data_IF_885978491978
#
_entry.id   IF_885978491978
#
_cell.length_a   1.000
_cell.length_b   1.000
_cell.length_c   1.000
_cell.angle_alpha   90.00
_cell.angle_beta   90.00
_cell.angle_gamma   90.00
#
_symmetry.space_group_name_H-M   'P 1'
#
loop_
_entity.id
_entity.type
_entity.pdbx_description
1 polymer ?
#
# COMPACT_ATOMS: atom_id res chain seq x y z
N UNK A 1 -16.84 16.84 19.80
CA UNK A 1 -17.76 16.68 20.98
C UNK A 1 -18.81 17.40 20.77
N UNK A 2 -20.54 16.57 20.03
CA UNK A 2 -21.68 17.61 20.21
C UNK A 2 -21.80 17.55 21.47
N UNK A 3 -22.70 18.78 21.69
CA UNK A 3 -23.94 19.05 23.10
C UNK A 3 -24.83 19.26 22.81
N UNK A 4 -26.23 18.66 23.17
CA UNK A 4 -27.68 18.93 23.37
C UNK A 4 -28.38 18.52 22.07
N UNK A 5 -27.61 17.66 21.59
CA UNK A 5 -27.95 16.22 20.68
C UNK A 5 -28.68 15.20 21.01
N UNK A 6 -30.00 14.32 21.17
CA UNK A 6 -30.98 13.83 21.96
C UNK A 6 -30.68 12.20 21.11
N UNK A 7 -30.30 12.66 20.18
CA UNK A 7 -30.21 11.25 19.08
C UNK A 7 -29.24 11.66 17.83
N UNK A 8 -28.53 10.42 16.93
CA UNK A 8 -27.46 10.61 15.63
C UNK A 8 -28.04 9.41 15.50
N UNK A 9 -27.84 9.55 13.92
CA UNK A 9 -28.31 8.89 13.10
C UNK A 9 -26.86 9.38 11.95
N UNK A 10 -25.84 7.39 11.82
CA UNK A 10 -24.52 7.80 11.07
C UNK A 10 -24.91 6.80 10.31
N UNK A 11 -23.84 7.21 9.73
CA UNK A 11 -23.71 5.96 8.38
C UNK A 11 -22.26 6.12 7.54
N UNK A 12 -22.34 5.92 6.27
CA UNK A 12 -20.79 5.88 5.70
C UNK A 12 -19.52 4.75 6.04
N UNK A 13 -19.39 4.84 7.47
CA UNK A 13 -18.44 3.88 7.77
C UNK A 13 -18.37 2.67 7.60
N UNK A 14 -19.88 2.02 7.12
CA UNK A 14 -20.37 0.82 7.29
C UNK A 14 -20.75 0.25 8.52
N UNK A 15 -20.44 0.76 9.94
CA UNK A 15 -20.37 0.05 11.29
C UNK A 15 -21.85 -0.03 11.51
N UNK A 16 -22.42 -0.95 12.50
CA UNK A 16 -23.48 -1.16 13.10
C UNK A 16 -23.28 -1.14 14.71
N UNK A 17 -24.47 -0.09 14.62
CA UNK A 17 -24.22 0.22 16.21
C UNK A 17 -25.28 0.88 16.58
N UNK A 18 -25.73 0.87 18.14
CA UNK A 18 -26.82 1.59 18.55
C UNK A 18 -26.61 2.77 19.44
N UNK A 19 -25.59 2.38 20.34
CA UNK A 19 -24.47 3.47 21.45
C UNK A 19 -23.07 3.41 20.64
N UNK A 20 -23.16 5.07 21.24
CA UNK A 20 -21.36 5.49 20.94
C UNK A 20 -20.80 5.14 22.58
N UNK A 21 -19.41 5.48 22.36
CA UNK A 21 -18.43 5.23 23.24
C UNK A 21 -18.80 5.99 24.26
N UNK A 22 -19.66 6.97 24.67
CA UNK A 22 -20.07 8.01 25.88
C UNK A 22 -21.36 6.88 26.40
N UNK A 23 -22.39 6.33 25.73
CA UNK A 23 -23.26 5.93 25.55
C UNK A 23 -24.59 7.14 25.35
N UNK A 24 -24.02 7.87 24.21
CA UNK A 24 -25.03 8.19 23.30
C UNK A 24 -25.57 8.02 21.97
N UNK A 25 -27.15 7.76 22.29
CA UNK A 25 -27.72 7.11 21.68
C UNK A 25 -27.00 7.50 20.13
N UNK A 26 -26.76 6.35 18.90
CA UNK A 26 -26.71 6.42 17.88
C UNK A 26 -27.49 5.35 16.98
N UNK A 27 -27.46 5.60 15.98
CA UNK A 27 -27.88 4.54 15.27
C UNK A 27 -27.32 4.55 13.45
N UNK A 28 -26.60 3.20 13.53
CA UNK A 28 -25.88 3.14 12.17
C UNK A 28 -25.72 1.53 11.86
N UNK A 29 -26.73 1.52 11.03
CA UNK A 29 -27.16 0.02 9.88
C UNK A 29 -26.40 -0.80 9.44
N UNK A 30 -25.25 -0.77 9.35
CA UNK A 30 -24.50 -1.58 8.25
C UNK A 30 -24.22 -0.99 7.12
N UNK A 31 -24.20 -2.13 6.15
CA UNK A 31 -24.05 -2.02 4.90
C UNK A 31 -24.82 -2.56 3.98
N UNK A 32 -25.65 -2.82 2.76
CA UNK A 32 -26.59 -3.06 1.98
C UNK A 32 -27.88 -3.90 2.46
N UNK A 33 -28.79 -2.70 3.15
CA UNK A 33 -29.51 -2.90 3.81
C UNK A 33 -29.61 -4.62 4.91
N UNK A 34 -28.71 -4.80 5.54
CA UNK A 34 -28.30 -6.05 6.12
C UNK A 34 -29.11 -5.53 7.44
N UNK A 35 -29.52 -4.37 8.24
CA UNK A 35 -30.13 -3.96 8.91
C UNK A 35 -31.33 -2.93 9.25
N UNK A 36 -32.40 -2.73 9.31
CA UNK A 36 -33.34 -1.65 9.47
C UNK A 36 -33.41 -1.25 10.54
N UNK A 37 -32.85 0.16 11.11
CA UNK A 37 -33.01 0.79 12.06
C UNK A 37 -34.80 1.56 12.42
N UNK A 38 -34.89 0.61 14.27
CA UNK A 38 -36.04 1.05 14.78
C UNK A 38 -35.96 2.43 15.41
N UNK A 39 -36.09 3.19 16.09
CA UNK A 39 -36.61 4.16 16.88
C UNK A 39 -37.76 4.69 17.09
N UNK A 40 -37.95 4.33 18.54
CA UNK A 40 -39.62 4.75 19.25
C UNK A 40 -39.44 5.89 20.19
N UNK A 41 -40.13 6.40 19.98
CA UNK A 41 -40.01 8.08 20.65
C UNK A 41 -41.61 8.30 21.32
N UNK A 42 -41.26 8.56 22.66
CA UNK A 42 -42.74 9.17 23.15
C UNK A 42 -43.01 10.04 22.85
N UNK A 43 -44.18 10.24 22.03
CA UNK A 43 -44.55 11.70 21.56
C UNK A 43 -44.87 13.34 22.79
N UNK A 44 -45.09 12.86 24.06
CA UNK A 44 -45.40 13.65 25.50
C UNK A 44 -44.29 13.88 26.05
N UNK A 45 -43.30 12.75 26.63
CA UNK A 45 -41.81 13.27 27.02
C UNK A 45 -40.98 13.25 26.29
N UNK A 46 -40.87 13.42 25.37
CA UNK A 46 -39.70 13.16 23.82
C UNK A 46 -38.55 12.29 24.06
N UNK A 47 -38.53 11.45 24.86
CA UNK A 47 -37.77 10.62 25.21
C UNK A 47 -37.65 9.27 24.27
N UNK A 48 -36.54 8.73 24.20
CA UNK A 48 -36.48 7.75 23.65
C UNK A 48 -36.93 6.51 24.07
N UNK A 49 -37.83 5.46 23.89
CA UNK A 49 -37.75 4.61 24.10
C UNK A 49 -37.48 2.92 23.67
N UNK A 50 -37.29 3.17 22.29
CA UNK A 50 -36.53 2.44 22.03
C UNK A 50 -35.55 2.57 21.03
N UNK A 51 -34.27 1.41 21.14
CA UNK A 51 -33.02 1.87 19.63
C UNK A 51 -32.67 0.73 19.52
N UNK A 52 -32.90 0.24 18.28
CA UNK A 52 -32.65 -1.27 18.02
C UNK A 52 -32.70 -1.07 15.99
N UNK A 53 -31.74 -2.43 16.25
CA UNK A 53 -31.28 -2.76 14.49
C UNK A 53 -32.09 -4.19 14.26
N UNK A 54 -32.72 -4.61 13.57
CA UNK A 54 -33.71 -5.62 13.27
C UNK A 54 -33.01 -5.81 11.82
N UNK A 55 -32.67 -7.18 12.16
CA UNK A 55 -31.93 -7.88 10.70
C UNK A 55 -32.83 -8.30 9.44
N UNK A 56 -32.45 -7.91 8.35
CA UNK A 56 -33.20 -8.34 7.37
C UNK A 56 -33.19 -9.65 7.04
N UNK A 57 -32.08 -10.28 7.12
CA UNK A 57 -31.69 -11.97 7.02
C UNK A 57 -33.00 -13.19 7.29
N UNK A 58 -33.45 -13.41 6.10
CA UNK A 58 -34.69 -14.30 6.21
C UNK A 58 -36.00 -13.73 6.28
N UNK A 59 -36.35 -12.43 5.95
CA UNK A 59 -37.24 -11.95 6.07
C UNK A 59 -37.85 -11.75 4.49
N UNK A 60 -39.03 -12.51 4.91
CA UNK A 60 -39.96 -13.04 3.43
C UNK A 60 -41.06 -12.00 3.40
N UNK A 61 -41.46 -11.23 3.96
CA UNK A 61 -42.55 -10.50 3.83
C UNK A 61 -41.85 -9.15 2.85
N UNK A 62 -42.94 -9.48 1.51
CA UNK A 62 -42.75 -8.18 0.23
C UNK A 62 -44.12 -7.50 -0.36
N UNK A 63 -43.74 -6.39 -0.47
CA UNK A 63 -44.93 -6.03 -1.33
C UNK A 63 -44.87 -6.21 -2.96
N UNK A 64 -45.76 -6.67 -3.16
CA UNK A 64 -45.65 -7.17 -4.22
C UNK A 64 -45.93 -5.69 -5.68
N UNK A 65 -45.67 -4.86 -5.31
CA UNK A 65 -46.46 -3.97 -6.44
C UNK A 65 -45.17 -3.01 -6.26
N UNK A 66 -43.97 -3.61 -5.51
CA UNK A 66 -42.69 -2.49 -5.02
C UNK A 66 -41.46 -3.82 -5.80
N UNK A 67 -41.44 -5.36 -5.63
CA UNK A 67 -40.98 -5.92 -6.23
C UNK A 67 -41.40 -5.84 -7.47
N UNK A 68 -42.72 -5.77 -8.18
CA UNK A 68 -42.13 -6.17 -9.32
C UNK A 68 -41.78 -4.94 -9.75
N UNK A 69 -41.61 -3.66 -9.41
CA UNK A 69 -41.09 -2.54 -10.16
C UNK A 69 -39.44 -3.05 -9.99
N UNK A 70 -39.11 -3.22 -8.83
CA UNK A 70 -37.53 -3.51 -8.66
C UNK A 70 -37.30 -4.89 -9.54
N UNK A 71 -37.81 -5.80 -9.45
CA UNK A 71 -37.33 -6.66 -10.64
C UNK A 71 -37.18 -6.34 -11.77
N UNK A 72 -38.17 -5.52 -11.94
CA UNK A 72 -37.93 -4.97 -13.98
C UNK A 72 -36.86 -4.27 -14.20
N UNK A 73 -36.84 -3.63 -12.54
CA UNK A 73 -35.27 -2.06 -12.95
C UNK A 73 -34.62 -2.99 -12.86
N UNK A 74 -33.98 -4.11 -12.06
CA UNK A 74 -33.18 -4.86 -11.59
C UNK A 74 -32.36 -5.45 -13.21
N UNK A 75 -33.96 -6.22 -13.79
CA UNK A 75 -33.86 -7.13 -15.32
C UNK A 75 -33.28 -6.01 -16.50
N UNK A 76 -33.85 -4.72 -16.39
CA UNK A 76 -33.22 -3.79 -17.37
C UNK A 76 -31.96 -3.18 -17.37
N UNK A 77 -31.47 -3.37 -15.70
CA UNK A 77 -30.11 -2.93 -15.88
C UNK A 77 -28.76 -4.32 -15.79
N UNK A 78 -28.96 -5.59 -15.69
CA UNK A 78 -28.35 -6.12 -15.68
C UNK A 78 -28.32 -6.52 -16.99
N UNK A 79 -29.65 -6.36 -17.59
CA UNK A 79 -29.42 -6.96 -19.14
C UNK A 79 -28.41 -5.89 -20.18
N UNK A 80 -27.85 -4.98 -19.40
CA UNK A 80 -27.55 -3.55 -19.99
C UNK A 80 -25.70 -4.08 -19.49
N UNK A 81 -25.62 -3.95 -18.13
CA UNK A 81 -24.83 -4.75 -17.40
C UNK A 81 -24.09 -5.24 -17.66
N UNK A 82 -24.54 -6.64 -18.26
CA UNK A 82 -24.21 -7.97 -18.88
C UNK A 82 -23.71 -7.75 -20.41
N UNK A 83 -23.95 -7.18 -20.88
CA UNK A 83 -23.49 -7.18 -22.50
C UNK A 83 -21.87 -6.86 -22.27
N UNK A 84 -21.45 -7.77 -23.12
CA UNK A 84 -19.54 -7.89 -23.28
C UNK A 84 -19.30 -7.29 -24.05
N UNK A 85 -18.21 -6.12 -24.16
CA UNK A 85 -17.96 -5.57 -25.14
C UNK A 85 -16.49 -5.88 -24.89
N UNK A 86 -15.39 -6.64 -24.38
CA UNK A 86 -13.99 -7.08 -24.68
C UNK A 86 -13.61 -8.08 -23.50
N UNK A 87 -12.23 -8.12 -23.27
CA UNK A 87 -12.10 -9.27 -22.88
C UNK A 87 -10.73 -9.13 -22.48
N UNK A 88 -10.34 -10.07 -21.42
CA UNK A 88 -8.62 -9.65 -20.75
C UNK A 88 -8.53 -11.12 -20.75
N UNK A 89 -7.27 -11.24 -21.13
CA UNK A 89 -6.22 -12.22 -21.51
C UNK A 89 -5.86 -12.37 -19.48
N UNK A 90 -5.77 -12.02 -18.84
CA UNK A 90 -5.47 -12.00 -17.44
C UNK A 90 -6.42 -11.67 -16.19
N UNK A 91 -5.90 -12.13 -14.95
CA UNK A 91 -6.93 -11.30 -13.48
C UNK A 91 -6.33 -9.95 -13.37
N UNK A 92 -7.02 -9.01 -13.56
CA UNK A 92 -6.73 -7.73 -12.98
C UNK A 92 -7.18 -8.04 -11.24
N UNK A 93 -5.74 -7.23 -10.83
CA UNK A 93 -6.33 -6.90 -9.17
C UNK A 93 -6.63 -5.92 -8.81
N UNK A 94 -7.64 -5.56 -8.83
CA UNK A 94 -8.39 -4.17 -7.66
C UNK A 94 -8.90 -4.65 -6.02
N UNK A 95 -8.04 -5.50 -5.42
CA UNK A 95 -8.23 -5.84 -4.35
C UNK A 95 -7.83 -4.84 -3.56
N UNK A 96 -8.27 -4.57 -2.24
CA UNK A 96 -8.70 -3.59 -1.93
C UNK A 96 -7.04 -3.24 -0.71
N UNK A 97 -6.97 -4.69 -0.16
CA UNK A 97 -5.51 -4.75 0.97
C UNK A 97 -5.00 -6.30 1.11
N UNK A 98 -4.15 -6.59 0.62
CA UNK A 98 -3.21 -5.82 0.29
C UNK A 98 -3.39 -5.83 -1.19
N UNK A 99 -3.88 -4.52 -1.43
CA UNK A 99 -4.26 -4.25 -3.26
C UNK A 99 -3.86 -2.85 -3.42
N UNK A 100 -4.41 -2.21 -4.12
CA UNK A 100 -4.30 -0.84 -5.00
C UNK A 100 -4.63 0.08 -3.87
N UNK A 101 -4.85 -0.01 -2.37
CA UNK A 101 -4.68 1.33 -1.34
C UNK A 101 -3.29 0.76 -0.71
N UNK A 102 -2.31 -0.26 -1.05
CA UNK A 102 -0.83 -0.20 -0.39
C UNK A 102 -0.32 -0.75 -1.27
N UNK A 103 -0.53 -0.87 -2.26
CA UNK A 103 0.51 -1.32 -3.88
C UNK A 103 0.36 -0.86 -4.94
N UNK A 104 1.10 -1.15 -5.71
CA UNK A 104 0.68 -1.45 -7.31
C UNK A 104 -0.03 -2.36 -7.55
N UNK A 105 -0.49 -1.89 -8.47
CA UNK A 105 -1.43 -3.06 -9.14
C UNK A 105 -1.59 -3.33 -10.63
N UNK A 106 -1.74 -4.25 -11.01
CA UNK A 106 -2.07 -4.39 -12.31
C UNK A 106 -3.08 -3.61 -13.38
N UNK A 107 -4.25 -3.54 -12.58
CA UNK A 107 -5.73 -3.02 -12.68
C UNK A 107 -5.46 -1.50 -12.25
N UNK A 108 -4.70 -1.26 -11.29
CA UNK A 108 -4.04 0.05 -10.85
C UNK A 108 -3.61 0.90 -11.99
N UNK A 109 -2.55 0.37 -12.96
CA UNK A 109 -1.74 0.57 -13.94
C UNK A 109 -2.99 0.56 -14.84
N UNK A 110 -3.41 -0.05 -15.15
CA UNK A 110 -4.35 -0.48 -16.78
C UNK A 110 -5.68 1.10 -16.22
N UNK A 111 -6.08 1.22 -15.30
CA UNK A 111 -6.38 2.49 -15.14
C UNK A 111 -6.07 3.81 -15.25
N UNK A 112 -4.48 3.79 -14.40
CA UNK A 112 -3.76 5.16 -15.02
C UNK A 112 -3.16 5.30 -16.63
N UNK A 113 -3.06 4.38 -16.98
CA UNK A 113 -2.41 3.84 -18.33
C UNK A 113 -3.70 4.77 -19.39
N UNK A 114 -5.24 4.23 -18.83
CA UNK A 114 -6.45 4.89 -19.05
C UNK A 114 -6.54 6.30 -19.72
N UNK A 115 -6.63 6.70 -18.36
CA UNK A 115 -6.06 8.57 -17.84
C UNK A 115 -5.55 9.01 -19.16
N UNK A 116 -4.18 8.86 -18.98
CA UNK A 116 -2.73 9.32 -19.08
C UNK A 116 -2.74 8.94 -20.84
N UNK A 117 -3.12 8.15 -21.15
CA UNK A 117 -3.42 7.82 -22.93
C UNK A 117 -4.71 8.65 -23.65
N UNK A 118 -6.11 8.39 -22.89
CA UNK A 118 -6.90 9.19 -23.48
C UNK A 118 -7.23 10.37 -23.43
N UNK A 119 -6.35 10.98 -22.35
CA UNK A 119 -6.18 12.72 -22.23
C UNK A 119 -5.52 13.30 -22.44
N UNK A 120 -4.18 12.46 -23.40
CA UNK A 120 -2.93 13.09 -23.75
C UNK A 120 -1.82 13.54 -23.11
N UNK A 121 -1.83 12.49 -21.79
CA UNK A 121 -1.16 13.95 -20.43
C UNK A 121 0.66 13.32 -20.37
N UNK A 122 1.12 13.76 -19.60
CA UNK A 122 2.32 13.20 -19.67
C UNK A 122 2.34 12.00 -18.10
N UNK A 123 1.48 12.17 -17.64
CA UNK A 123 1.18 11.75 -16.09
C UNK A 123 -0.05 11.33 -16.11
N UNK A 124 -0.56 10.49 -15.17
CA UNK A 124 -1.86 10.19 -14.94
C UNK A 124 -1.73 9.35 -13.05
N UNK A 125 -3.23 9.67 -12.57
CA UNK A 125 -3.05 9.39 -11.20
C UNK A 125 -4.69 8.78 -11.35
N UNK A 126 -4.53 7.66 -10.44
CA UNK A 126 -5.79 7.04 -10.09
C UNK A 126 -5.62 6.75 -8.29
N UNK A 127 -6.65 7.02 -7.20
CA UNK A 127 -6.58 7.26 -6.00
C UNK A 127 -6.82 5.75 -6.07
N UNK A 128 -5.78 5.07 -5.11
CA UNK A 128 -7.01 3.60 -5.05
C UNK A 128 -7.86 3.50 -4.27
N UNK A 129 -8.46 4.32 -3.91
CA UNK A 129 -10.15 4.28 -3.11
C UNK A 129 -10.96 4.37 -4.13
N UNK A 130 -10.54 4.74 -5.71
CA UNK A 130 -10.96 5.25 -6.87
C UNK A 130 -11.44 3.18 -7.06
N UNK A 131 -10.82 2.27 -7.30
CA UNK A 131 -10.69 1.10 -7.59
C UNK A 131 -11.25 0.06 -6.81
N UNK A 132 -12.47 -0.37 -7.37
CA UNK A 132 -13.76 -0.63 -5.63
C UNK A 132 -13.58 -2.43 -6.42
N UNK A 133 -13.36 -2.84 -6.93
CA UNK A 133 -13.41 -4.12 -7.70
C UNK A 133 -12.39 -4.97 -8.59
N UNK A 134 -12.39 -6.31 -8.53
CA UNK A 134 -11.76 -7.39 -9.31
C UNK A 134 -11.66 -7.32 -11.18
N UNK A 135 -11.23 -7.45 -11.87
CA UNK A 135 -11.93 -8.08 -13.20
C UNK A 135 -11.08 -9.51 -13.12
N UNK A 136 -11.62 -10.41 -13.18
CA UNK A 136 -11.78 -11.75 -13.78
C UNK A 136 -10.90 -12.29 -15.07
N UNK A 137 -10.04 -13.41 -15.59
CA UNK A 137 -9.54 -13.21 -17.24
C UNK A 137 -10.83 -13.88 -17.63
N UNK A 138 -11.27 -13.52 -18.88
CA UNK A 138 -12.42 -13.74 -19.80
C UNK A 138 -13.11 -12.73 -20.19
N UNK A 139 -14.52 -12.73 -20.62
CA UNK A 139 -15.13 -11.52 -20.99
C UNK A 139 -15.11 -10.23 -19.97
N UNK A 140 -15.30 -9.14 -20.43
CA UNK A 140 -15.36 -8.05 -19.48
C UNK A 140 -16.63 -7.50 -20.17
N UNK A 141 -17.37 -7.38 -18.95
CA UNK A 141 -19.16 -6.47 -19.22
C UNK A 141 -19.18 -5.27 -18.86
N UNK A 142 -20.12 -3.77 -19.62
CA UNK A 142 -20.32 -2.80 -18.54
C UNK A 142 -20.18 -3.03 -17.31
N UNK A 143 -20.42 -3.83 -16.34
CA UNK A 143 -21.13 -4.07 -15.20
C UNK A 143 -20.13 -4.04 -14.64
N UNK A 144 -18.73 -4.93 -15.29
CA UNK A 144 -17.51 -4.79 -14.28
C UNK A 144 -16.76 -3.80 -14.32
N UNK A 145 -16.45 -2.95 -15.21
CA UNK A 145 -16.13 -1.71 -15.18
C UNK A 145 -16.91 -1.09 -14.28
N UNK A 146 -18.04 -0.97 -14.08
CA UNK A 146 -18.62 0.26 -13.33
C UNK A 146 -18.85 -0.47 -12.10
N UNK A 147 -18.33 -1.40 -11.15
CA UNK A 147 -17.84 -1.77 -9.68
C UNK A 147 -16.23 -1.62 -10.02
N UNK A 148 -15.42 -1.71 -11.02
CA UNK A 148 -14.45 -0.92 -10.80
C UNK A 148 -14.76 0.63 -10.40
N UNK A 149 -15.28 1.09 -11.11
CA UNK A 149 -14.94 3.16 -10.92
C UNK A 149 -16.74 3.41 -10.96
N UNK A 150 -17.15 2.97 -9.46
CA UNK A 150 -18.67 3.10 -8.65
C UNK A 150 -19.38 4.51 -8.91
N UNK A 151 -18.34 5.53 -9.04
CA UNK A 151 -18.89 6.96 -8.40
C UNK A 151 -19.34 8.05 -9.34
N UNK A 152 -18.74 7.69 -10.41
CA UNK A 152 -19.36 8.42 -11.65
C UNK A 152 -18.53 9.46 -11.86
N UNK A 153 -16.92 9.73 -11.25
CA UNK A 153 -16.23 10.53 -11.39
C UNK A 153 -16.01 11.16 -12.54
N UNK A 154 -15.39 12.52 -13.13
CA UNK A 154 -15.36 13.01 -14.45
C UNK A 154 -13.89 13.13 -14.78
N UNK A 155 -13.14 12.87 -15.90
CA UNK A 155 -11.91 12.83 -16.15
C UNK A 155 -11.13 14.53 -16.08
N UNK A 156 -10.32 14.99 -16.05
CA UNK A 156 -9.67 16.04 -15.93
C UNK A 156 -8.16 16.23 -16.53
N UNK A 157 -8.19 16.82 -16.93
CA UNK A 157 -6.33 17.34 -17.28
C UNK A 157 -5.63 18.73 -16.66
N UNK A 158 -5.04 18.58 -15.49
CA UNK A 158 -4.35 19.92 -14.92
C UNK A 158 -2.94 19.91 -15.35
N UNK A 159 -2.39 21.31 -15.34
CA UNK A 159 -0.83 21.41 -15.61
C UNK A 159 -0.57 22.08 -14.38
N UNK A 160 0.58 20.99 -13.64
CA UNK A 160 1.27 21.06 -12.10
C UNK A 160 2.76 20.79 -12.67
N UNK A 161 3.33 21.15 -11.09
CA UNK A 161 4.51 21.78 -11.09
C UNK A 161 5.13 19.89 -10.82
N UNK A 162 6.38 20.22 -10.62
CA UNK A 162 7.10 18.70 -10.28
C UNK A 162 6.97 18.49 -8.70
N UNK A 163 7.16 19.37 -8.03
CA UNK A 163 7.18 19.66 -6.92
C UNK A 163 5.91 19.58 -6.13
N UNK A 164 4.30 19.56 -7.03
CA UNK A 164 3.06 19.38 -6.65
C UNK A 164 2.85 17.72 -6.46
N UNK A 165 3.21 17.30 -7.42
CA UNK A 165 3.85 15.65 -8.31
C UNK A 165 4.48 15.26 -7.08
N UNK A 166 5.98 15.70 -6.68
CA UNK A 166 6.04 14.81 -4.96
C UNK A 166 5.37 15.32 -4.11
N UNK A 167 4.67 15.86 -3.85
CA UNK A 167 4.32 16.32 -2.51
C UNK A 167 2.36 15.52 -2.41
N UNK A 168 2.16 15.26 -3.57
CA UNK A 168 1.06 14.45 -3.63
C UNK A 168 1.60 12.81 -3.92
N UNK A 169 2.67 12.77 -4.25
CA UNK A 169 2.64 10.72 -4.00
C UNK A 169 3.73 10.71 -2.67
N UNK A 170 4.13 11.73 -1.75
CA UNK A 170 4.32 12.14 -0.16
C UNK A 170 3.64 11.48 0.67
N UNK A 171 2.14 12.67 0.02
CA UNK A 171 1.04 12.33 0.93
C UNK A 171 0.07 11.02 0.72
N UNK A 172 0.04 10.28 -0.64
CA UNK A 172 -0.29 9.23 -1.12
C UNK A 172 -0.08 7.76 -0.42
N UNK A 173 1.63 8.13 -0.26
CA UNK A 173 2.02 7.14 0.63
C UNK A 173 2.31 6.92 2.05
N UNK A 174 2.32 8.16 3.03
CA UNK A 174 1.89 8.78 4.49
C UNK A 174 1.52 7.37 5.43
N UNK A 175 0.30 6.81 4.85
CA UNK A 175 -0.48 5.72 5.61
C UNK A 175 0.64 4.47 5.40
N UNK A 176 1.71 4.30 4.44
CA UNK A 176 2.60 2.99 4.27
C UNK A 176 3.01 2.61 5.36
N UNK A 177 2.64 1.13 6.25
CA UNK A 177 2.33 -0.01 5.14
C UNK A 177 0.86 -0.31 5.50
N UNK A 178 0.08 0.99 5.87
CA UNK A 178 -1.62 1.05 6.98
C UNK A 178 -1.96 1.45 4.89
N UNK A 179 -3.15 0.70 4.71
CA UNK A 179 -4.37 1.17 3.66
C UNK A 179 -4.38 2.94 3.44
N UNK A 180 -4.29 3.30 2.50
CA UNK A 180 -4.66 4.45 2.67
C UNK A 180 -5.77 5.08 0.79
N UNK A 181 -7.17 5.27 1.00
CA UNK A 181 -7.69 5.75 -0.01
C UNK A 181 -7.11 6.87 -1.18
N UNK A 182 -5.93 7.30 -0.19
CA UNK A 182 -5.44 8.34 -1.44
C UNK A 182 -3.99 7.68 -2.05
N UNK A 183 -3.39 6.28 -1.45
CA UNK A 183 -2.77 5.97 -1.82
C UNK A 183 -2.85 5.99 -3.79
N UNK A 184 -1.56 6.74 -4.71
CA UNK A 184 -1.68 6.96 -5.99
C UNK A 184 -1.24 5.27 -6.61
N UNK A 185 -1.85 5.00 -8.00
CA UNK A 185 -1.76 4.56 -8.66
C UNK A 185 -1.16 5.32 -10.08
N UNK A 186 0.03 5.03 -10.73
CA UNK A 186 0.39 6.43 -11.67
C UNK A 186 0.90 5.59 -12.76
N UNK A 187 0.69 6.40 -13.78
CA UNK A 187 1.14 5.95 -15.40
C UNK A 187 1.87 7.15 -16.01
N UNK A 188 3.00 6.90 -16.96
CA UNK A 188 3.61 7.90 -17.30
C UNK A 188 4.93 8.06 -16.16
N UNK A 189 4.91 7.93 -14.67
CA UNK A 189 5.73 8.03 -13.64
C UNK A 189 6.51 6.84 -13.15
N UNK A 190 7.69 7.05 -12.29
CA UNK A 190 8.16 5.99 -11.53
C UNK A 190 8.82 6.50 -10.41
N UNK A 191 8.31 5.95 -9.21
CA UNK A 191 8.55 6.27 -7.69
C UNK A 191 9.35 5.23 -6.74
N UNK A 192 9.61 5.54 -5.81
CA UNK A 192 10.33 4.80 -4.46
C UNK A 192 9.69 5.04 -3.59
N UNK A 193 9.16 4.21 -2.52
CA UNK A 193 8.21 4.66 -1.21
C UNK A 193 9.63 3.92 -0.52
N UNK A 194 10.37 4.96 0.70
CA UNK A 194 11.23 4.10 1.53
C UNK A 194 10.98 4.31 2.83
N UNK A 195 10.52 3.08 3.39
CA UNK A 195 9.85 3.33 4.65
C UNK A 195 10.54 2.89 5.99
N UNK A 196 11.93 3.57 5.34
CA UNK A 196 13.16 3.66 6.80
C UNK A 196 12.99 4.85 7.20
N UNK A 197 12.03 5.59 6.01
CA UNK A 197 11.83 7.10 6.37
C UNK A 197 10.70 7.27 6.82
N UNK A 198 10.43 7.67 7.97
CA UNK A 198 8.57 8.11 8.78
C UNK A 198 7.94 9.27 7.38
N UNK A 199 7.05 9.40 7.43
CA UNK A 199 6.54 10.44 6.36
C UNK A 199 6.40 11.50 6.82
N UNK A 200 7.09 12.53 6.29
CA UNK A 200 6.43 13.73 6.70
C UNK A 200 5.50 15.03 6.11
N UNK A 201 4.88 14.32 5.48
CA UNK A 201 3.61 14.36 5.23
C UNK A 201 2.63 15.40 6.08
N UNK A 202 2.20 16.54 6.33
CA UNK A 202 1.68 16.84 7.09
C UNK A 202 -0.24 17.44 6.86
N UNK A 203 -0.88 17.23 7.48
CA UNK A 203 -2.69 17.59 7.03
C UNK A 203 -3.04 18.52 8.31
N UNK A 204 -3.69 19.40 7.59
CA UNK A 204 -4.47 19.83 8.96
C UNK A 204 -5.64 19.02 9.48
N UNK A 205 -6.27 19.95 10.44
CA UNK A 205 -7.54 19.36 11.04
C UNK A 205 -8.61 18.53 10.45
N UNK A 206 -8.38 18.79 8.80
CA UNK A 206 -9.56 18.07 8.03
C UNK A 206 -8.74 17.22 7.18
N UNK A 207 -7.62 16.83 7.09
CA UNK A 207 -6.73 15.82 6.36
C UNK A 207 -6.56 16.41 5.22
N UNK A 208 -6.36 18.06 4.89
CA UNK A 208 -5.98 18.57 3.36
C UNK A 208 -4.50 18.75 4.32
N UNK A 209 -3.73 18.48 2.72
CA UNK A 209 -2.85 18.44 2.91
C UNK A 209 -1.80 20.29 2.76
N UNK A 210 -0.78 20.24 3.82
CA UNK A 210 -0.41 21.56 4.26
C UNK A 210 1.01 21.67 3.78
N UNK A 211 1.81 20.79 3.93
CA UNK A 211 2.92 20.93 3.78
C UNK A 211 4.04 19.66 3.60
N UNK A 212 5.07 19.86 3.39
CA UNK A 212 6.02 18.38 4.39
C UNK A 212 7.12 18.88 4.67
N UNK A 213 7.02 18.75 5.92
CA UNK A 213 8.35 19.54 7.45
C UNK A 213 9.14 17.81 7.70
N UNK A 214 10.17 18.11 6.11
CA UNK A 214 11.65 17.15 6.79
C UNK A 214 11.74 16.26 5.61
N UNK A 215 12.27 15.20 5.66
CA UNK A 215 12.34 14.53 4.39
C UNK A 215 11.77 13.50 3.98
N UNK A 216 11.68 13.79 2.46
CA UNK A 216 10.51 13.01 1.52
C UNK A 216 10.81 10.98 1.98
N UNK A 217 9.94 10.14 1.84
CA UNK A 217 10.31 8.92 2.51
C UNK A 217 10.04 9.04 0.18
N UNK A 218 9.16 9.48 0.12
CA UNK A 218 8.97 9.02 -1.32
C UNK A 218 10.74 9.67 -2.21
N UNK A 219 11.10 8.69 -2.90
CA UNK A 219 12.47 8.37 -3.62
C UNK A 219 12.17 8.48 -5.12
N UNK A 220 13.71 8.59 -6.13
CA UNK A 220 13.49 8.59 -7.28
C UNK A 220 12.64 8.73 -8.37
N UNK A 221 12.04 9.78 -7.88
CA UNK A 221 10.71 10.15 -9.08
C UNK A 221 11.03 10.87 -10.67
N UNK A 222 11.00 9.69 -10.93
CA UNK A 222 11.19 9.63 -12.70
C UNK A 222 9.53 9.76 -13.78
N UNK A 223 9.78 10.78 -14.65
CA UNK A 223 8.91 10.78 -15.63
C UNK A 223 9.43 10.42 -17.01
N UNK A 224 8.14 9.53 -17.74
CA UNK A 224 8.46 9.53 -18.77
C UNK A 224 8.60 10.34 -20.11
N UNK A 225 9.75 10.19 -20.84
CA UNK A 225 9.72 11.28 -21.81
C UNK A 225 11.04 10.96 -22.90
N UNK A 226 9.71 10.90 -23.97
CA UNK A 226 10.83 9.91 -25.50
C UNK A 226 10.96 8.75 -24.67
N UNK A 227 9.97 7.99 -24.67
CA UNK A 227 10.56 6.16 -24.03
C UNK A 227 11.64 6.24 -22.94
N UNK A 228 12.20 6.85 -22.26
CA UNK A 228 13.06 7.10 -21.04
C UNK A 228 12.66 7.67 -20.53
N UNK A 229 12.70 7.11 -18.74
CA UNK A 229 12.69 7.65 -17.34
C UNK A 229 13.57 8.70 -17.04
N UNK A 230 13.11 10.02 -17.06
CA UNK A 230 14.52 11.13 -16.22
C UNK A 230 13.73 11.09 -15.04
N UNK A 231 14.84 11.97 -13.93
CA UNK A 231 14.28 12.34 -12.74
C UNK A 231 13.29 13.50 -13.15
N UNK A 232 12.78 14.13 -12.28
CA UNK A 232 11.77 14.53 -12.06
C UNK A 232 11.75 16.62 -11.61
N UNK A 233 12.11 16.90 -12.46
CA UNK A 233 12.40 18.45 -12.62
C UNK A 233 11.62 19.16 -11.07
N UNK A 234 11.05 19.26 -10.40
CA UNK A 234 10.49 20.03 -9.12
C UNK A 234 9.64 21.46 -9.74
N UNK A 235 11.10 22.38 -10.77
CA UNK A 235 10.15 23.48 -11.26
C UNK A 235 9.64 23.19 -12.36
N UNK A 236 10.11 22.24 -13.20
CA UNK A 236 9.02 22.03 -14.43
C UNK A 236 7.46 22.06 -14.50
N UNK A 237 6.87 22.11 -15.09
CA UNK A 237 5.45 21.82 -15.71
C UNK A 237 5.41 20.80 -16.63
N UNK A 238 4.37 20.26 -15.76
CA UNK A 238 3.87 18.81 -16.33
C UNK A 238 2.46 18.67 -16.47
N UNK A 239 1.69 17.52 -17.41
CA UNK A 239 0.48 17.47 -17.43
C UNK A 239 -0.19 16.45 -16.61
N UNK A 240 -1.32 16.73 -15.90
CA UNK A 240 -1.57 15.38 -15.10
C UNK A 240 -2.93 15.64 -14.66
N UNK A 241 -4.00 13.56 -15.76
CA UNK A 241 -4.62 13.40 -15.73
C UNK A 241 -5.07 12.33 -14.62
N UNK A 242 -6.54 12.81 -14.50
CA UNK A 242 -7.10 11.92 -13.45
C UNK A 242 -8.59 12.28 -13.38
N UNK A 243 -9.61 12.69 -12.57
CA UNK A 243 -10.95 12.67 -12.05
C UNK A 243 -10.59 13.76 -11.43
N UNK A 244 -11.95 14.21 -11.56
CA UNK A 244 -12.16 15.51 -10.90
C UNK A 244 -12.45 15.87 -9.13
N UNK A 245 -12.75 14.28 -8.30
CA UNK A 245 -12.29 14.24 -7.28
C UNK A 245 -11.38 14.56 -6.72
N UNK A 246 -9.86 13.91 -7.34
CA UNK A 246 -8.55 14.48 -6.97
C UNK A 246 -8.21 15.85 -7.87
N UNK A 247 -8.34 16.22 -8.63
CA UNK A 247 -7.88 17.50 -9.33
C UNK A 247 -8.34 18.50 -8.71
N UNK A 248 -9.92 18.49 -8.48
CA UNK A 248 -10.85 19.79 -8.53
C UNK A 248 -11.30 20.00 -7.33
N UNK A 249 -11.78 18.72 -6.26
CA UNK A 249 -12.43 18.57 -5.45
C UNK A 249 -11.86 18.12 -4.02
N UNK A 250 -10.39 17.98 -4.18
CA UNK A 250 -9.53 17.98 -3.26
C UNK A 250 -9.97 16.44 -2.24
N UNK A 251 -9.94 15.51 -3.18
CA UNK A 251 -10.20 14.58 -2.30
C UNK A 251 -8.87 13.83 -2.04
N UNK A 252 -9.34 12.68 -1.34
CA UNK A 252 -8.35 12.34 -0.43
C UNK A 252 -7.16 12.97 0.59
N UNK A 253 -7.28 14.61 0.49
CA UNK A 253 -6.41 15.59 1.13
C UNK A 253 -5.71 16.56 -0.04
N UNK A 254 -5.87 15.42 -1.43
CA UNK A 254 -4.65 16.16 -2.67
C UNK A 254 -5.42 17.33 -3.41
N UNK A 255 -4.91 18.34 -2.34
CA UNK A 255 -5.48 19.90 -2.33
C UNK A 255 -4.81 20.95 -3.09
N UNK A 256 -3.27 20.18 -3.32
CA UNK A 256 -2.24 21.15 -4.72
C UNK A 256 -2.04 21.36 -5.94
N UNK A 257 -3.72 20.52 -6.14
CA UNK A 257 -4.27 20.91 -7.67
C UNK A 257 -5.65 21.72 -7.81
N UNK A 258 -6.17 21.81 -6.97
CA UNK A 258 -7.21 22.19 -6.88
C UNK A 258 -7.61 23.71 -7.84
N UNK A 259 -6.30 24.52 -7.11
CA UNK A 259 -6.43 25.78 -8.05
C UNK A 259 -5.03 25.57 -9.66
N UNK A 260 -4.63 24.37 -9.40
CA UNK A 260 -4.13 24.53 -10.64
C UNK A 260 -4.84 25.01 -11.95
N UNK A 261 -4.02 25.25 -12.93
CA UNK A 261 -4.71 25.58 -14.90
C UNK A 261 -5.42 24.33 -15.48
N UNK A 262 -6.62 24.42 -15.39
CA UNK A 262 -7.42 22.99 -15.78
C UNK A 262 -7.21 23.42 -17.88
N UNK A 263 -6.76 22.07 -18.12
CA UNK A 263 -6.82 22.11 -19.43
C UNK A 263 -7.59 21.16 -20.44
N UNK A 264 -8.53 20.34 -19.79
CA UNK A 264 -9.30 19.68 -20.01
C UNK A 264 -10.45 19.35 -18.36
N UNK A 265 -11.94 19.63 -18.57
CA UNK A 265 -12.76 19.68 -17.61
C UNK A 265 -13.93 19.15 -17.69
N UNK A 266 -14.38 17.53 -17.13
CA UNK A 266 -15.15 16.82 -17.20
C UNK A 266 -15.87 16.56 -18.46
N UNK A 267 -14.58 15.82 -19.16
CA UNK A 267 -14.18 15.17 -20.05
C UNK A 267 -14.67 14.34 -20.82
N UNK A 268 -15.29 13.09 -19.58
CA UNK A 268 -16.29 12.06 -19.78
C UNK A 268 -16.12 11.33 -18.40
N UNK A 269 -16.75 10.24 -18.35
CA UNK A 269 -16.70 9.52 -16.73
C UNK A 269 -15.73 8.49 -16.50
N UNK A 270 -15.52 8.18 -15.05
CA UNK A 270 -14.06 7.64 -15.10
C UNK A 270 -14.17 6.31 -15.33
N UNK A 271 -15.73 5.62 -15.41
CA UNK A 271 -15.87 4.20 -15.92
C UNK A 271 -15.88 4.03 -17.45
N UNK A 272 -15.88 5.30 -17.74
CA UNK A 272 -16.05 5.24 -19.38
C UNK A 272 -14.91 5.81 -19.97
N UNK A 273 -13.70 6.46 -19.22
CA UNK A 273 -12.12 6.27 -19.82
C UNK A 273 -11.92 4.87 -19.68
N UNK A 274 -11.85 4.04 -18.84
CA UNK A 274 -11.85 2.76 -18.85
C UNK A 274 -12.19 1.86 -20.21
N UNK A 275 -13.53 1.64 -20.08
CA UNK A 275 -14.52 1.53 -21.43
C UNK A 275 -13.58 1.66 -22.68
N UNK A 276 -13.09 2.96 -22.80
CA UNK A 276 -12.75 3.66 -24.21
C UNK A 276 -11.23 2.95 -24.19
N UNK A 277 -10.83 3.35 -23.55
CA UNK A 277 -9.07 2.18 -23.39
C UNK A 277 -9.34 0.99 -23.85
N UNK A 278 -9.84 0.31 -23.05
CA UNK A 278 -10.01 -1.16 -23.62
C UNK A 278 -10.51 -1.39 -24.91
N UNK A 279 -11.44 -1.05 -25.60
CA UNK A 279 -12.26 -1.03 -26.70
C UNK A 279 -11.56 -0.55 -27.83
N UNK A 280 -10.84 1.03 -27.57
CA UNK A 280 -10.49 1.79 -28.98
C UNK A 280 -8.94 1.43 -28.80
N UNK A 281 -8.50 2.06 -27.23
CA UNK A 281 -6.39 1.66 -27.84
C UNK A 281 -6.15 0.71 -27.70
N UNK A 282 -6.57 -0.57 -26.73
CA UNK A 282 -5.92 -1.68 -26.95
C UNK A 282 -6.88 -3.11 -28.32
N UNK A 283 -7.73 -2.67 -28.59
CA UNK A 283 -8.85 -2.93 -29.71
C UNK A 283 -9.45 -4.04 -28.79
N UNK A 284 -10.33 -3.91 -27.41
CA UNK A 284 -11.35 -5.11 -27.28
C UNK A 284 -10.26 -5.77 -26.25
N UNK A 285 -9.01 -5.82 -26.33
CA UNK A 285 -8.57 -6.98 -25.15
C UNK A 285 -7.75 -6.56 -25.00
N UNK A 286 -7.46 -6.61 -23.18
CA UNK A 286 -6.36 -6.37 -22.07
C UNK A 286 -5.21 -7.48 -22.53
N UNK A 287 -4.41 -6.92 -22.71
CA UNK A 287 -2.92 -8.30 -23.38
C UNK A 287 -2.63 -8.59 -22.26
N UNK A 288 -1.92 -10.10 -22.40
CA UNK A 288 -1.31 -10.30 -21.27
C UNK A 288 0.37 -9.57 -20.68
N UNK A 289 0.46 -8.54 -21.38
CA UNK A 289 1.13 -7.51 -20.37
C UNK A 289 1.10 -7.18 -19.38
N UNK A 290 -0.33 -7.11 -19.11
CA UNK A 290 -0.70 -6.73 -17.39
C UNK A 290 -0.46 -7.67 -16.85
N UNK A 291 -0.18 -8.83 -16.98
CA UNK A 291 -0.14 -10.33 -15.86
C UNK A 291 0.19 -9.82 -14.59
N UNK A 292 1.34 -8.94 -14.86
CA UNK A 292 1.69 -8.56 -13.35
C UNK A 292 2.01 -7.01 -13.71
N UNK A 293 1.95 -6.46 -12.29
CA UNK A 293 2.60 -4.49 -12.29
C UNK A 293 3.50 -4.08 -12.87
N UNK A 294 3.37 -3.14 -13.49
CA UNK A 294 4.42 -2.73 -14.16
C UNK A 294 6.40 -2.25 -13.76
N UNK A 295 6.03 -2.09 -12.69
CA UNK A 295 6.95 -1.82 -11.57
C UNK A 295 7.61 -0.49 -11.87
N UNK A 296 6.09 0.16 -11.43
CA UNK A 296 6.35 1.76 -11.60
C UNK A 296 6.44 2.52 -9.95
N UNK A 297 6.29 1.46 -8.81
CA UNK A 297 5.60 1.68 -7.87
C UNK A 297 7.03 0.90 -6.88
N UNK A 298 8.16 1.29 -6.49
CA UNK A 298 8.99 0.42 -5.73
C UNK A 298 8.72 0.25 -4.47
N UNK A 299 8.99 -0.30 -3.37
CA UNK A 299 8.99 -0.08 -2.22
C UNK A 299 10.20 -0.56 -1.19
N UNK A 300 10.98 -0.03 -0.67
CA UNK A 300 12.10 0.04 0.28
C UNK A 300 12.13 -0.38 1.51
N UNK A 301 11.70 -1.69 2.01
CA UNK A 301 11.23 -1.92 3.63
C UNK A 301 12.32 -1.91 4.74
N UNK A 302 13.71 -1.87 3.87
CA UNK A 302 15.11 -2.09 4.73
C UNK A 302 15.55 -0.74 4.04
N UNK A 303 16.98 -0.69 4.63
CA UNK A 303 17.90 0.35 4.01
C UNK A 303 18.89 -0.61 2.86
N UNK A 304 18.89 -1.70 2.54
CA UNK A 304 19.61 -2.81 2.07
C UNK A 304 18.84 -2.62 0.69
N UNK A 305 19.05 -2.22 -0.96
CA UNK A 305 19.01 -2.40 -1.78
C UNK A 305 18.70 -4.13 -2.09
N UNK A 306 18.86 -4.75 -1.39
CA UNK A 306 18.54 -5.86 -2.48
C UNK A 306 17.77 -7.17 -1.44
N UNK A 307 17.34 -6.61 -0.50
CA UNK A 307 16.11 -7.07 0.50
C UNK A 307 14.65 -6.08 0.00
N UNK A 308 13.66 -6.20 -0.77
CA UNK A 308 12.87 -5.49 -1.51
C UNK A 308 11.47 -5.63 -0.51
N UNK A 309 10.16 -4.95 -0.60
CA UNK A 309 9.07 -5.54 -0.02
C UNK A 309 8.76 -6.60 -0.66
N UNK A 310 8.10 -7.14 -0.26
CA UNK A 310 7.14 -8.63 -0.52
C UNK A 310 8.04 -9.78 -0.64
N UNK A 311 9.97 -9.27 -0.21
CA UNK A 311 10.39 -10.60 0.16
C UNK A 311 9.98 -11.36 1.46
N UNK A 312 10.07 -12.45 1.58
CA UNK A 312 9.46 -13.25 2.76
C UNK A 312 10.53 -13.08 4.59
N UNK A 313 11.66 -12.68 4.11
CA UNK A 313 12.51 -11.73 5.07
C UNK A 313 12.48 -10.68 5.45
N UNK A 314 11.64 -9.75 4.68
CA UNK A 314 11.88 -8.55 5.43
C UNK A 314 11.43 -8.10 6.49
N UNK A 315 11.00 -8.33 7.01
CA UNK A 315 10.31 -8.28 9.19
C UNK A 315 11.49 -9.18 9.77
N UNK A 316 12.05 -9.97 9.25
CA UNK A 316 12.80 -10.86 10.24
C UNK A 316 14.27 -9.84 9.57
N UNK A 317 14.62 -9.48 8.96
CA UNK A 317 15.75 -8.98 8.38
C UNK A 317 15.81 -7.31 9.23
N UNK A 318 14.87 -6.47 9.25
CA UNK A 318 14.36 -4.94 9.87
C UNK A 318 15.10 -5.70 11.25
N UNK A 319 13.81 -6.69 11.88
CA UNK A 319 14.19 -6.38 13.57
C UNK A 319 15.72 -7.08 13.84
N UNK A 320 16.45 -7.69 12.86
CA UNK A 320 17.88 -8.09 13.57
C UNK A 320 18.95 -6.81 13.17
N UNK A 321 18.11 -5.96 12.25
CA UNK A 321 19.01 -4.86 12.18
C UNK A 321 18.52 -3.61 13.33
N UNK A 322 17.57 -3.28 13.14
CA UNK A 322 16.80 -2.55 14.30
C UNK A 322 17.70 -2.71 16.26
N UNK A 323 17.99 -4.31 16.06
CA UNK A 323 18.31 -4.84 17.36
C UNK A 323 20.35 -4.60 17.32
N UNK A 324 20.79 -4.07 16.26
CA UNK A 324 21.62 -4.27 15.80
C UNK A 324 22.79 -5.84 16.10
N UNK A 325 22.15 -7.17 15.92
CA UNK A 325 22.67 -8.50 15.81
C UNK A 325 23.37 -8.71 14.97
N UNK A 326 22.41 -8.55 13.58
CA UNK A 326 22.97 -8.35 11.99
C UNK A 326 23.10 -7.07 11.66
N UNK A 327 24.36 -6.54 10.72
CA UNK A 327 24.49 -5.66 10.11
C UNK A 327 24.90 -5.99 8.32
N UNK A 328 24.17 -5.07 7.87
CA UNK A 328 24.49 -5.68 6.09
C UNK A 328 25.92 -6.01 5.80
N UNK A 329 26.04 -6.60 4.74
CA UNK A 329 27.80 -6.49 4.06
C UNK A 329 28.22 -5.47 3.53
N UNK A 330 27.01 -4.14 3.29
CA UNK A 330 27.94 -3.03 3.33
C UNK A 330 26.35 -2.19 3.75
N UNK A 331 26.42 -0.74 3.63
CA UNK A 331 24.77 0.20 3.84
C UNK A 331 24.03 0.03 3.23
N UNK A 332 24.48 -0.27 2.15
CA UNK A 332 22.96 -0.67 1.03
C UNK A 332 22.75 -2.22 0.52
N UNK A 333 23.58 -3.50 1.22
CA UNK A 333 23.77 -4.50 0.59
C UNK A 333 23.31 -5.80 2.33
N UNK A 334 22.62 -5.95 2.20
CA UNK A 334 22.10 -7.24 3.43
C UNK A 334 22.59 -8.61 2.83
N UNK A 335 22.65 -9.08 1.45
CA UNK A 335 23.15 -10.50 0.98
C UNK A 335 22.25 -11.64 1.89
N UNK A 336 20.82 -11.16 1.40
CA UNK A 336 20.11 -12.39 2.14
C UNK A 336 20.43 -13.76 1.42
N UNK A 337 20.88 -13.84 0.45
CA UNK A 337 21.16 -15.41 -0.24
C UNK A 337 22.35 -15.80 0.14
N UNK A 338 23.02 -14.61 0.91
CA UNK A 338 24.49 -15.10 1.09
C UNK A 338 24.69 -16.66 2.09
N UNK A 339 25.86 -17.38 1.99
CA UNK A 339 26.51 -18.21 2.90
C UNK A 339 26.63 -17.28 4.42
N UNK A 340 26.41 -18.20 5.32
CA UNK A 340 26.53 -17.45 6.57
C UNK A 340 27.85 -18.30 7.04
N UNK A 341 29.29 -17.75 7.46
CA UNK A 341 30.16 -17.71 7.76
C UNK A 341 30.41 -18.28 9.59
N UNK A 342 31.17 -18.96 9.96
CA UNK A 342 31.76 -19.06 11.11
C UNK A 342 32.11 -18.30 11.94
N UNK A 343 32.23 -17.42 11.53
CA UNK A 343 32.20 -15.59 12.19
C UNK A 343 30.99 -14.79 12.27
N UNK A 344 30.67 -15.07 10.94
CA UNK A 344 29.51 -14.14 11.13
C UNK A 344 28.67 -14.53 12.53
N UNK A 345 28.21 -15.90 12.35
CA UNK A 345 26.76 -16.53 13.57
C UNK A 345 27.31 -16.47 14.79
N UNK A 346 28.75 -16.35 15.50
CA UNK A 346 29.53 -16.15 16.60
C UNK A 346 29.40 -14.60 16.89
N UNK A 347 29.47 -13.34 15.48
CA UNK A 347 29.27 -12.09 15.95
C UNK A 347 27.65 -11.83 16.03
N UNK A 348 26.75 -12.69 15.25
CA UNK A 348 25.43 -12.49 15.94
C UNK A 348 24.94 -12.48 17.38
N UNK A 349 25.98 -14.04 17.82
CA UNK A 349 25.59 -14.16 18.84
C UNK A 349 25.94 -13.53 20.02
N UNK A 350 27.16 -13.15 19.80
CA UNK A 350 28.00 -12.13 20.61
C UNK A 350 27.05 -10.14 20.99
N UNK A 351 26.69 -10.40 19.51
CA UNK A 351 25.77 -9.17 19.66
C UNK A 351 24.68 -9.48 20.15
N UNK A 352 24.13 -10.68 20.67
CA UNK A 352 22.37 -10.77 21.05
C UNK A 352 22.51 -10.85 22.51
N UNK A 353 24.37 -11.29 22.78
CA UNK A 353 24.63 -11.48 24.64
C UNK A 353 25.02 -10.00 24.71
N UNK A 354 24.97 -8.65 24.33
CA UNK A 354 25.14 -7.08 24.66
C UNK A 354 26.63 -6.65 24.23
N UNK A 355 27.33 -7.91 23.20
CA UNK A 355 28.67 -7.61 23.26
C UNK A 355 29.68 -7.17 24.37
N UNK A 356 29.34 -7.76 25.41
CA UNK A 356 30.65 -8.15 26.51
C UNK A 356 32.24 -7.79 26.63
N UNK A 357 32.65 -7.14 27.03
CA UNK A 357 34.28 -6.63 27.00
C UNK A 357 35.05 -8.19 27.51
N UNK A 358 35.88 -8.17 26.38
CA UNK A 358 36.97 -9.30 26.09
C UNK A 358 38.11 -8.64 26.25
N UNK A 359 39.01 -9.62 26.88
CA UNK A 359 39.79 -9.33 27.09
C UNK A 359 41.04 -10.44 26.53
N UNK A 360 42.06 -10.16 26.02
CA UNK A 360 43.09 -10.96 25.33
C UNK A 360 43.27 -10.90 23.79
N UNK A 361 44.08 -11.76 23.22
CA UNK A 361 43.84 -11.32 21.88
C UNK A 361 43.50 -12.34 21.00
N UNK A 362 43.10 -12.90 19.75
CA UNK A 362 42.31 -13.93 19.13
C UNK A 362 43.41 -14.61 18.45
N UNK A 363 43.98 -14.04 18.18
CA UNK A 363 45.38 -14.26 16.94
C UNK A 363 46.42 -15.17 18.31
N UNK A 364 46.15 -14.94 19.66
CA UNK A 364 47.11 -15.80 20.72
C UNK A 364 46.49 -17.17 21.03
N UNK A 365 44.97 -17.25 20.68
CA UNK A 365 44.09 -18.87 20.45
C UNK A 365 44.21 -19.04 19.19
N UNK A 366 44.06 -18.63 18.04
CA UNK A 366 43.71 -19.22 16.86
C UNK A 366 45.03 -18.50 15.43
N UNK A 367 45.49 -19.17 15.22
CA UNK A 367 46.29 -18.91 14.25
C UNK A 367 46.14 -18.27 13.02
N UNK A 368 44.83 -18.50 12.64
CA UNK A 368 44.42 -17.78 11.21
C UNK A 368 43.52 -16.60 11.46
N UNK A 369 43.64 -16.11 12.85
CA UNK A 369 42.46 -15.22 13.61
C UNK A 369 43.51 -13.79 13.40
N UNK A 370 42.87 -12.78 12.95
CA UNK A 370 44.09 -11.67 12.81
C UNK A 370 43.12 -10.36 14.19
N UNK A 371 43.52 -9.99 14.65
CA UNK A 371 43.71 -9.16 15.80
C UNK A 371 42.81 -7.82 15.56
N UNK A 372 41.12 -7.48 16.10
CA UNK A 372 40.68 -5.67 15.15
C UNK A 372 40.12 -6.47 14.76
N UNK A 373 40.06 -7.55 13.67
CA UNK A 373 38.98 -7.78 13.31
C UNK A 373 37.31 -7.95 13.42
N UNK A 374 36.21 -7.61 12.43
CA UNK A 374 35.04 -7.69 13.06
C UNK A 374 34.24 -8.52 13.23
N UNK A 375 35.15 -10.01 13.62
CA UNK A 375 34.72 -11.73 14.44
C UNK A 375 35.51 -11.37 15.14
N UNK A 376 36.95 -10.65 15.52
CA UNK A 376 37.68 -10.96 16.60
C UNK A 376 37.43 -11.03 18.02
N UNK A 377 36.73 -10.00 18.65
CA UNK A 377 36.11 -10.18 19.96
C UNK A 377 34.78 -11.07 20.22
N UNK A 378 34.05 -11.32 19.07
CA UNK A 378 32.86 -12.42 19.19
C UNK A 378 33.70 -14.16 19.26
N UNK A 379 34.42 -14.18 18.08
CA UNK A 379 35.64 -15.47 18.53
C UNK A 379 36.25 -15.34 19.66
N UNK A 380 36.87 -15.37 20.37
CA UNK A 380 37.57 -14.40 21.85
C UNK A 380 36.31 -14.73 22.94
N UNK A 381 35.53 -13.97 22.80
CA UNK A 381 33.93 -14.52 23.60
C UNK A 381 33.20 -15.38 23.28
N UNK A 382 33.23 -16.33 22.59
CA UNK A 382 32.41 -17.52 22.17
C UNK A 382 33.31 -18.47 22.63
N UNK A 383 34.81 -18.52 22.20
CA UNK A 383 35.62 -19.41 22.89
C UNK A 383 36.06 -19.46 24.33
N UNK A 384 36.04 -18.15 25.02
CA UNK A 384 36.39 -18.50 26.24
C UNK A 384 34.91 -18.91 27.40
N UNK A 385 33.81 -18.37 26.57
CA UNK A 385 32.21 -19.55 26.99
C UNK A 385 31.86 -21.06 26.77
N UNK A 386 33.03 -21.43 25.90
CA UNK A 386 32.95 -22.68 25.29
C UNK A 386 31.97 -23.03 24.67
N UNK A 387 31.13 -22.05 23.82
CA UNK A 387 30.30 -21.80 22.96
C UNK A 387 31.33 -22.56 21.79
N UNK A 388 31.91 -21.92 21.06
CA UNK A 388 33.04 -22.68 19.89
C UNK A 388 33.78 -23.21 20.49
N UNK A 389 34.52 -24.09 19.76
CA UNK A 389 36.39 -24.96 20.27
C UNK A 389 36.76 -24.76 18.55
N UNK A 390 38.24 -24.53 18.38
CA UNK A 390 39.05 -24.13 17.28
C UNK A 390 39.10 -25.92 16.44
N UNK A 391 39.91 -25.96 15.58
CA UNK A 391 40.06 -27.35 14.97
C UNK A 391 41.43 -27.66 15.31
N UNK A 392 41.50 -28.59 15.07
CA UNK A 392 43.16 -29.21 15.79
C UNK A 392 44.03 -28.48 15.42
N UNK A 393 43.99 -28.18 14.66
CA UNK A 393 45.21 -27.62 13.42
C UNK A 393 45.12 -26.07 14.14
N UNK A 394 44.71 -25.62 15.39
CA UNK A 394 45.22 -24.39 16.35
C UNK A 394 44.06 -23.16 15.29
N UNK A 395 43.21 -23.83 14.23
CA UNK A 395 42.56 -22.82 13.22
C UNK A 395 41.13 -22.50 14.12
N UNK A 396 40.51 -21.49 13.50
CA UNK A 396 39.39 -21.21 14.01
C UNK A 396 38.24 -21.09 12.46
N UNK A 397 38.60 -20.51 11.50
CA UNK A 397 38.19 -20.45 10.06
C UNK A 397 36.78 -19.64 10.35
N UNK A 398 37.14 -18.37 10.46
CA UNK A 398 36.24 -17.67 10.77
C UNK A 398 35.48 -17.01 9.40
N UNK A 399 36.04 -17.18 7.80
CA UNK A 399 35.28 -17.02 6.73
C UNK A 399 35.03 -18.05 5.88
N UNK A 400 35.51 -19.01 6.60
CA UNK A 400 34.43 -20.60 6.15
C UNK A 400 32.93 -20.95 6.41
N UNK A 401 32.03 -21.04 5.54
CA UNK A 401 30.57 -20.94 4.99
C UNK A 401 30.29 -22.08 6.88
N UNK A 402 29.45 -21.84 7.49
CA UNK A 402 29.43 -22.87 8.43
C UNK A 402 28.10 -24.13 7.63
N UNK A 403 28.38 -25.45 8.31
CA UNK A 403 27.67 -26.67 7.83
C UNK A 403 26.03 -26.45 9.52
N UNK A 404 25.25 -27.04 8.99
CA UNK A 404 24.16 -27.10 9.77
C UNK A 404 24.64 -28.26 11.05
N UNK A 405 25.36 -28.65 11.41
CA UNK A 405 26.30 -29.47 12.10
C UNK A 405 26.95 -28.47 13.20
N UNK A 406 27.75 -28.36 12.03
CA UNK A 406 28.84 -27.11 13.78
C UNK A 406 27.78 -25.87 13.64
N UNK A 407 26.36 -25.59 12.86
CA UNK A 407 26.03 -24.47 13.28
C UNK A 407 24.95 -24.96 14.49
N UNK A 408 24.61 -26.14 14.57
CA UNK A 408 24.01 -26.94 15.59
C UNK A 408 24.37 -27.02 16.66
N UNK A 409 25.75 -27.45 16.91
CA UNK A 409 27.03 -27.25 18.08
C UNK A 409 26.83 -26.03 18.40
N UNK A 410 27.01 -24.91 17.61
CA UNK A 410 27.44 -23.48 18.21
C UNK A 410 26.25 -22.77 19.02
N UNK A 411 24.93 -23.19 18.44
CA UNK A 411 23.96 -23.02 19.51
C UNK A 411 23.41 -23.67 20.50
N UNK A 412 23.79 -24.90 20.59
CA UNK A 412 23.81 -25.97 21.78
C UNK A 412 25.22 -24.98 23.18
N UNK A 413 25.89 -24.63 22.42
CA UNK A 413 26.70 -24.25 23.67
C UNK A 413 26.61 -22.76 23.79
N UNK A 414 25.45 -22.08 22.96
CA UNK A 414 25.20 -20.74 23.24
C UNK A 414 23.92 -20.73 24.52
N UNK A 415 23.40 -21.83 24.56
CA UNK A 415 22.02 -21.78 25.47
C UNK A 415 22.60 -22.39 27.13
#
# INVERSE_FOLDING_TARGET
RSTGIDFIIDGHSHTVMTEGENKEPIQSTGTALENVGVIVIDNATKKIEKNELVKLEGVKAEDETVKALSDKIITDVDTRLGEVFAKTEVDLDGNRDPGVRTKETNLGDLCADAYRILLGADIAFVNGGGVRDNIKVGDITYGDIIKVHPFGNEACLVEVTGQQIKDALELGSAAYPGESGGFLQVSGLKYTIDTTVKSSAKGDDKSMFVSVDGAYRVKNVKVLKNGKYVDIDPKATYTVASHNYMLKDSGDGINMFADNKLLQDSVMLDNQVLINYIKDSLGGVVPATYAAPQGRITVIATPYTDVLDGNWAVEAVNYVTDKNFMKGLSETTFGPNGALTRGMLVTVLYRMAGSPEVTGKVSEKFTDCTDGSWYADAVLWASANKIVDGYEDGTYKPTKAISRQEMAKVLYGYD
#
